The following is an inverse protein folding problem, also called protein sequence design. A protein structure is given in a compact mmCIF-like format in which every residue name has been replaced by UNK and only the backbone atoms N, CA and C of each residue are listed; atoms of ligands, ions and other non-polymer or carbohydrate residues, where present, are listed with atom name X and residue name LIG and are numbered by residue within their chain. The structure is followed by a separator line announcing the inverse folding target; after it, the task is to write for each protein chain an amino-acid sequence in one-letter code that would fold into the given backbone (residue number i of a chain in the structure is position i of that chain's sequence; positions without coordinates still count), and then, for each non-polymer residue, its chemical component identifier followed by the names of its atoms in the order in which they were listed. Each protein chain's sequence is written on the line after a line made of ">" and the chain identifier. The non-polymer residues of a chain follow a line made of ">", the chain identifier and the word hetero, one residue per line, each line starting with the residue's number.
data_IF_318220523096
#
_entry.id   IF_318220523096
#
_cell.length_a   1.000
_cell.length_b   1.000
_cell.length_c   1.000
_cell.angle_alpha   90.00
_cell.angle_beta   90.00
_cell.angle_gamma   90.00
#
_symmetry.space_group_name_H-M   'P 1'
#
loop_
_entity.id
_entity.type
_entity.pdbx_description
1 polymer ?
#
# COMPACT_ATOMS: atom_id res chain seq x y z
N UNK A 1 -34.76 21.25 5.58
CA UNK A 1 -33.63 20.69 5.18
C UNK A 1 -32.77 20.69 6.53
N UNK A 2 -32.83 20.40 7.57
CA UNK A 2 -31.86 20.79 8.91
C UNK A 2 -31.61 19.15 9.30
N UNK A 3 -32.15 18.21 8.73
CA UNK A 3 -31.41 16.66 8.89
C UNK A 3 -29.76 16.43 8.30
N UNK A 4 -29.53 17.14 7.20
CA UNK A 4 -28.41 16.76 6.46
C UNK A 4 -27.31 17.46 6.87
N UNK A 5 -27.22 18.60 7.39
CA UNK A 5 -26.41 19.38 8.55
C UNK A 5 -25.79 18.55 9.36
N UNK A 6 -27.03 17.90 10.51
CA UNK A 6 -26.93 17.25 11.71
C UNK A 6 -26.12 15.84 11.50
N UNK A 7 -26.18 15.20 10.43
CA UNK A 7 -25.86 14.34 10.11
C UNK A 7 -24.23 14.30 9.43
N UNK A 8 -24.28 15.19 8.81
CA UNK A 8 -22.64 15.48 8.27
C UNK A 8 -21.75 15.45 9.53
N UNK A 9 -22.51 16.69 10.88
CA UNK A 9 -21.72 16.95 12.11
C UNK A 9 -21.45 15.51 12.65
N UNK A 10 -22.70 14.58 12.66
CA UNK A 10 -22.23 13.39 13.25
C UNK A 10 -21.67 12.87 12.60
N UNK A 11 -21.47 12.18 11.41
CA UNK A 11 -20.05 12.16 10.42
C UNK A 11 -18.93 12.19 10.56
N UNK A 12 -18.44 13.72 11.15
CA UNK A 12 -17.55 14.41 11.23
C UNK A 12 -16.55 13.99 12.48
N UNK A 13 -17.70 14.17 13.24
CA UNK A 13 -17.14 13.83 14.59
C UNK A 13 -16.78 11.92 15.14
N UNK A 14 -17.34 11.44 14.72
CA UNK A 14 -16.95 9.84 14.22
C UNK A 14 -15.74 9.91 13.51
N UNK A 15 -15.72 10.30 12.26
CA UNK A 15 -14.14 10.19 11.68
C UNK A 15 -13.05 10.84 12.39
N UNK A 16 -13.45 12.04 13.20
CA UNK A 16 -12.16 12.46 13.86
C UNK A 16 -11.93 11.59 15.42
N UNK A 17 -13.30 10.93 15.82
CA UNK A 17 -12.89 10.20 17.44
C UNK A 17 -11.97 9.06 16.52
N UNK A 18 -12.60 8.36 15.43
CA UNK A 18 -11.79 6.92 14.98
C UNK A 18 -10.59 7.42 14.77
N UNK A 19 -9.88 9.11 14.06
CA UNK A 19 -8.70 9.40 13.89
C UNK A 19 -7.85 9.14 14.99
N UNK A 20 -8.42 9.97 16.15
CA UNK A 20 -8.15 9.94 17.40
C UNK A 20 -7.32 8.55 18.18
N UNK A 21 -8.67 7.70 18.02
CA UNK A 21 -8.41 6.37 18.61
C UNK A 21 -7.22 5.53 17.64
N UNK A 22 -7.20 5.94 16.69
CA UNK A 22 -6.17 5.05 15.79
C UNK A 22 -4.70 5.40 16.10
N UNK A 23 -4.45 6.71 16.09
CA UNK A 23 -3.19 7.61 16.77
C UNK A 23 -3.12 7.23 17.94
N UNK A 24 -4.18 6.76 18.93
CA UNK A 24 -3.59 6.35 20.42
C UNK A 24 -3.31 4.95 20.12
N UNK A 25 -3.57 4.32 19.66
CA UNK A 25 -3.39 2.82 19.24
C UNK A 25 -2.01 2.61 18.73
N UNK A 26 -1.74 3.48 17.82
CA UNK A 26 -0.36 3.53 16.79
C UNK A 26 0.27 3.83 18.28
N UNK A 27 0.01 4.83 18.99
CA UNK A 27 0.98 5.30 19.87
C UNK A 27 1.62 4.45 21.37
N UNK A 28 0.45 3.09 21.08
CA UNK A 28 0.50 2.38 22.33
C UNK A 28 1.01 1.10 22.18
N UNK A 29 1.59 0.55 20.59
CA UNK A 29 2.50 -0.17 20.32
C UNK A 29 4.00 -0.23 20.70
N UNK A 30 4.47 -1.19 21.27
CA UNK A 30 5.70 -1.48 21.89
C UNK A 30 6.78 -0.81 20.37
N UNK A 31 7.50 -0.70 20.94
CA UNK A 31 9.00 0.05 19.87
C UNK A 31 9.18 -1.04 18.88
N UNK A 32 9.66 -2.60 19.79
CA UNK A 32 9.96 -3.15 18.77
C UNK A 32 8.82 -4.10 17.73
N UNK A 33 7.72 -3.76 17.80
CA UNK A 33 6.48 -3.63 16.89
C UNK A 33 6.32 -2.69 16.08
N UNK A 34 6.77 -1.77 16.38
CA UNK A 34 6.64 -0.45 15.18
C UNK A 34 7.59 -0.52 13.98
N UNK A 35 8.65 -1.04 14.45
CA UNK A 35 9.74 -0.52 13.56
C UNK A 35 9.67 -1.82 12.56
N UNK A 36 9.45 -2.93 12.73
CA UNK A 36 9.27 -4.16 11.71
C UNK A 36 7.84 -3.73 10.97
N UNK A 37 6.87 -3.00 11.54
CA UNK A 37 5.91 -2.72 9.94
C UNK A 37 5.87 -1.46 9.59
N UNK A 38 7.10 -0.42 10.15
CA UNK A 38 7.55 0.43 9.47
C UNK A 38 8.00 -0.52 7.91
N UNK A 39 9.23 -0.77 8.58
CA UNK A 39 9.93 -1.49 7.52
C UNK A 39 9.48 -2.26 6.68
N UNK A 40 8.18 -3.19 6.64
CA UNK A 40 7.59 -3.79 5.95
C UNK A 40 6.94 -2.82 5.09
N UNK A 41 6.23 -1.82 5.89
CA UNK A 41 5.30 -1.18 4.48
C UNK A 41 6.37 0.03 3.34
N UNK A 42 7.66 0.32 4.60
CA UNK A 42 8.48 1.23 3.54
C UNK A 42 8.86 -0.17 2.07
N UNK A 43 9.62 -1.21 2.64
CA UNK A 43 9.87 -2.28 1.58
C UNK A 43 8.93 -2.76 0.43
N UNK A 44 7.21 -3.25 1.06
CA UNK A 44 6.68 -3.33 0.35
C UNK A 44 6.04 -2.31 -0.67
N UNK A 45 6.44 -1.03 -0.45
CA UNK A 45 6.07 0.11 -1.31
C UNK A 45 7.19 0.47 -2.34
N UNK A 46 8.54 0.30 -1.78
CA UNK A 46 10.25 0.34 -2.47
C UNK A 46 9.57 -0.69 -3.56
N UNK A 47 9.46 -2.06 -3.53
CA UNK A 47 9.73 -3.26 -3.88
C UNK A 47 8.32 -2.70 -5.53
N UNK A 48 6.99 -2.03 -5.09
CA UNK A 48 6.12 -2.54 -5.68
C UNK A 48 6.20 -0.86 -6.42
N UNK A 49 7.40 0.07 -6.25
CA UNK A 49 7.43 0.87 -7.09
C UNK A 49 8.81 0.85 -7.93
N UNK A 50 9.75 -0.10 -7.35
CA UNK A 50 10.46 -0.85 -8.26
C UNK A 50 10.47 -1.42 -9.67
N UNK A 51 9.33 -2.36 -9.33
CA UNK A 51 8.44 -2.83 -10.14
C UNK A 51 8.53 -2.09 -10.94
N UNK A 52 7.21 -0.74 -10.56
CA UNK A 52 6.80 -0.56 -11.73
C UNK A 52 7.44 0.71 -12.58
N UNK A 53 8.71 0.95 -12.02
CA UNK A 53 10.15 1.72 -12.89
C UNK A 53 10.99 0.82 -13.43
N UNK A 54 10.84 -0.90 -13.57
CA UNK A 54 11.38 -1.60 -14.17
C UNK A 54 10.71 -1.80 -14.99
N UNK A 55 9.12 -1.87 -15.14
CA UNK A 55 8.32 -1.49 -16.63
C UNK A 55 8.23 -0.88 -17.14
N UNK A 56 8.58 0.34 -16.96
CA UNK A 56 8.52 1.87 -17.52
C UNK A 56 9.50 2.05 -18.41
N UNK A 57 10.73 1.38 -17.55
CA UNK A 57 12.34 1.65 -18.47
C UNK A 57 12.40 0.28 -19.34
N UNK A 58 12.17 -0.99 -19.39
CA UNK A 58 12.80 -2.06 -19.86
C UNK A 58 11.51 -2.03 -21.22
N UNK A 59 11.97 -1.81 -22.52
CA UNK A 59 11.74 -2.72 -23.32
C UNK A 59 10.88 -4.17 -23.62
N UNK A 60 9.67 -4.34 -24.14
CA UNK A 60 8.91 -5.56 -23.87
C UNK A 60 9.31 -6.78 -24.18
N UNK A 61 10.61 -7.20 -25.05
CA UNK A 61 11.39 -8.08 -24.99
C UNK A 61 11.94 -8.61 -24.13
N UNK A 62 12.41 -7.95 -22.55
CA UNK A 62 12.85 -8.51 -21.30
C UNK A 62 12.01 -8.75 -20.05
N UNK A 63 10.62 -8.91 -20.46
CA UNK A 63 9.53 -8.78 -19.43
C UNK A 63 8.61 -10.22 -20.27
N UNK A 64 8.74 -11.56 -19.11
CA UNK A 64 7.89 -12.29 -19.90
C UNK A 64 6.13 -12.04 -19.23
N UNK A 65 5.87 -11.78 -21.11
CA UNK A 65 4.54 -11.49 -20.82
C UNK A 65 3.99 -10.10 -21.53
N UNK A 66 2.92 -9.40 -21.11
CA UNK A 66 2.68 -8.19 -21.29
C UNK A 66 2.83 -7.30 -19.74
N UNK A 67 3.12 -6.08 -20.03
CA UNK A 67 3.81 -4.98 -18.99
C UNK A 67 2.61 -4.92 -17.76
N UNK A 68 1.43 -4.74 -18.10
CA UNK A 68 0.06 -4.43 -17.50
C UNK A 68 -0.26 -5.44 -16.00
N UNK A 69 0.04 -6.96 -16.88
CA UNK A 69 -0.53 -8.22 -15.76
C UNK A 69 0.80 -8.04 -14.74
N UNK A 70 1.97 -7.69 -14.68
CA UNK A 70 3.02 -7.38 -13.74
C UNK A 70 2.55 -6.56 -12.76
N UNK A 71 2.15 -5.16 -13.77
CA UNK A 71 1.88 -4.15 -12.35
C UNK A 71 0.29 -4.70 -11.60
N UNK A 72 -0.43 -5.07 -12.16
CA UNK A 72 -1.39 -5.62 -11.77
C UNK A 72 -1.22 -6.50 -10.23
N UNK A 73 0.26 -7.50 -10.37
CA UNK A 73 0.47 -8.94 -9.83
C UNK A 73 0.82 -7.72 -8.75
N UNK A 74 1.60 -6.85 -8.59
CA UNK A 74 2.77 -6.06 -7.82
C UNK A 74 1.51 -5.43 -7.04
N UNK A 75 0.17 -5.30 -7.28
CA UNK A 75 -0.71 -5.28 -6.21
C UNK A 75 -0.93 -5.90 -5.41
N UNK A 76 -0.80 -7.36 -5.07
CA UNK A 76 -0.81 -7.69 -4.56
C UNK A 76 0.23 -7.85 -3.66
N UNK A 77 -0.24 -7.81 -1.76
CA UNK A 77 1.15 -7.48 -0.90
C UNK A 77 1.39 -8.44 -0.69
N UNK A 78 3.20 -8.83 -0.43
CA UNK A 78 3.72 -9.71 -0.64
C UNK A 78 4.12 -10.51 -1.72
N UNK A 79 2.93 -10.74 -2.28
CA UNK A 79 3.42 -12.06 -3.35
C UNK A 79 3.74 -11.53 -5.15
N UNK A 80 3.29 -9.42 -5.06
CA UNK A 80 3.28 -9.25 -6.03
C UNK A 80 4.78 -9.05 -6.70
N UNK A 81 4.97 -8.00 -5.71
CA UNK A 81 6.62 -7.36 -6.26
C UNK A 81 8.05 -8.55 -6.01
N UNK A 82 7.86 -10.15 -4.97
CA UNK A 82 8.04 -11.41 -5.21
C UNK A 82 8.44 -12.21 -6.47
N UNK A 83 7.14 -12.65 -7.26
CA UNK A 83 6.59 -13.24 -8.36
C UNK A 83 7.60 -12.15 -9.77
N UNK A 84 7.04 -10.91 -9.83
CA UNK A 84 7.76 -9.91 -10.80
C UNK A 84 9.47 -10.08 -10.89
N UNK A 85 10.25 -10.36 -9.69
CA UNK A 85 11.40 -10.48 -9.35
C UNK A 85 12.18 -11.89 -9.76
N UNK A 86 11.24 -13.15 -9.37
CA UNK A 86 11.35 -14.55 -9.51
C UNK A 86 10.73 -14.85 -11.44
N UNK A 87 10.13 -14.28 -11.62
CA UNK A 87 9.34 -14.56 -12.32
C UNK A 87 9.05 -13.84 -14.21
N UNK A 88 8.90 -12.55 -13.31
CA UNK A 88 8.90 -11.78 -14.78
C UNK A 88 9.85 -11.28 -15.10
N UNK A 89 11.05 -11.56 -14.74
CA UNK A 89 12.40 -10.90 -15.43
C UNK A 89 12.85 -11.78 -16.14
N UNK A 90 13.41 -11.26 -17.55
CA UNK A 90 14.19 -12.42 -18.16
C UNK A 90 15.90 -11.77 -17.75
#
# INVERSE_FOLDING_TARGET
>A
MRGMSEMRVGLLTRSKDLARSIRADWLDLPTELRFPLMALLAGESAARIATWFSLVRRPAGTVRGPRWVWACVSLVVGAGPLAYWLAGRK
#
